data_IF_871397078940
#
_entry.id   IF_871397078940
#
_cell.length_a   1.000
_cell.length_b   1.000
_cell.length_c   1.000
_cell.angle_alpha   90.00
_cell.angle_beta   90.00
_cell.angle_gamma   90.00
#
_symmetry.space_group_name_H-M   'P 1'
#
loop_
_entity.id
_entity.type
_entity.pdbx_description
1 polymer ?
#
# COMPACT_ATOMS: atom_id res chain seq x y z
N UNK A 1 10.57 -25.69 -21.56
CA UNK A 1 10.03 -24.07 -20.96
C UNK A 1 9.71 -24.28 -19.80
N UNK A 2 10.68 -23.92 -18.62
CA UNK A 2 9.90 -24.38 -17.61
C UNK A 2 9.32 -22.90 -17.02
N UNK A 3 7.67 -22.73 -16.77
CA UNK A 3 7.60 -22.30 -16.11
C UNK A 3 7.59 -21.58 -14.17
N UNK A 4 8.37 -20.94 -14.11
CA UNK A 4 8.59 -20.28 -12.52
C UNK A 4 7.28 -20.30 -12.30
N UNK A 5 7.10 -21.43 -11.23
CA UNK A 5 6.02 -21.19 -10.72
C UNK A 5 6.44 -20.25 -9.71
N UNK A 6 6.05 -19.00 -9.78
CA UNK A 6 6.27 -17.95 -8.90
C UNK A 6 5.96 -18.61 -7.11
N UNK A 7 6.91 -18.09 -6.53
CA UNK A 7 6.21 -18.10 -4.80
C UNK A 7 4.79 -17.75 -4.50
N UNK A 8 4.09 -18.33 -3.94
CA UNK A 8 2.77 -17.70 -3.41
C UNK A 8 3.31 -16.52 -2.44
N UNK A 9 2.52 -15.23 -2.77
CA UNK A 9 2.34 -14.43 -1.62
C UNK A 9 1.39 -14.09 -0.30
N UNK A 10 1.41 -13.83 0.38
CA UNK A 10 1.10 -12.72 1.09
C UNK A 10 1.02 -11.15 1.01
N UNK A 11 0.39 -10.23 0.96
CA UNK A 11 0.38 -8.98 0.23
C UNK A 11 -0.36 -8.25 1.08
N UNK A 12 -0.13 -7.23 2.08
CA UNK A 12 -1.18 -6.43 2.84
C UNK A 12 -1.13 -5.24 1.99
N UNK A 13 -2.38 -4.50 1.64
CA UNK A 13 -2.57 -3.19 0.97
C UNK A 13 -2.98 -2.54 2.35
N UNK A 14 -2.32 -1.22 2.92
CA UNK A 14 -2.50 -0.73 4.24
C UNK A 14 -3.16 0.79 3.48
N UNK A 15 -4.13 1.09 3.81
CA UNK A 15 -4.61 2.67 3.61
C UNK A 15 -4.70 3.47 4.28
N UNK A 16 -4.67 4.67 4.22
CA UNK A 16 -4.91 5.64 4.70
C UNK A 16 -6.16 6.76 4.90
N UNK A 17 -6.25 7.88 5.61
CA UNK A 17 -6.96 8.82 5.83
C UNK A 17 -7.87 9.21 4.49
N UNK A 18 -9.36 8.70 4.42
CA UNK A 18 -9.87 9.53 3.70
C UNK A 18 -10.10 8.64 2.30
N UNK A 19 -9.24 7.34 2.17
CA UNK A 19 -9.24 6.59 1.23
C UNK A 19 -10.24 5.48 1.30
N UNK A 20 -10.94 5.48 2.32
CA UNK A 20 -12.68 4.97 2.23
C UNK A 20 -13.41 5.65 1.86
N UNK A 21 -13.40 7.34 1.55
CA UNK A 21 -14.21 7.63 0.71
C UNK A 21 -13.44 7.87 -0.99
N UNK A 22 -12.77 7.09 -1.49
CA UNK A 22 -13.18 6.90 -2.94
C UNK A 22 -14.12 6.31 -3.75
N UNK A 23 -14.17 7.24 -4.91
CA UNK A 23 -16.09 7.27 -5.96
C UNK A 23 -16.54 8.16 -4.82
N UNK A 24 -16.29 8.70 -3.89
CA UNK A 24 -17.53 9.51 -3.63
C UNK A 24 -16.67 11.16 -3.17
N UNK A 25 -15.70 10.96 -3.47
CA UNK A 25 -14.97 12.63 -2.72
C UNK A 25 -13.83 12.97 -4.17
N UNK A 26 -14.35 13.86 -4.86
CA UNK A 26 -13.43 14.53 -5.83
C UNK A 26 -13.23 13.56 -6.86
N UNK A 27 -14.37 13.04 -7.34
CA UNK A 27 -14.36 11.89 -8.81
C UNK A 27 -13.43 12.35 -10.05
N UNK A 28 -13.00 13.43 -9.56
CA UNK A 28 -12.21 14.13 -10.94
C UNK A 28 -11.11 13.92 -10.95
N UNK A 29 -10.54 14.11 -9.72
CA UNK A 29 -8.97 13.61 -9.14
C UNK A 29 -8.83 11.75 -9.00
N UNK A 30 -9.84 11.26 -8.40
CA UNK A 30 -9.79 9.98 -8.05
C UNK A 30 -10.60 9.04 -8.80
N UNK A 31 -11.38 9.74 -9.50
CA UNK A 31 -12.51 8.83 -10.11
C UNK A 31 -13.67 8.40 -9.50
N UNK A 32 -14.55 7.25 -9.71
CA UNK A 32 -15.79 7.19 -9.18
C UNK A 32 -15.80 5.97 -8.88
N UNK A 33 -14.84 4.89 -9.31
CA UNK A 33 -14.36 3.82 -8.60
C UNK A 33 -14.14 3.72 -7.48
N UNK A 34 -14.49 2.83 -6.17
CA UNK A 34 -14.70 2.68 -4.42
C UNK A 34 -12.94 1.69 -4.71
N UNK A 35 -12.83 1.70 -3.41
CA UNK A 35 -11.00 0.96 -3.32
C UNK A 35 -11.45 -0.46 -3.44
N UNK A 36 -13.03 -0.91 -2.58
CA UNK A 36 -13.67 -2.03 -2.48
C UNK A 36 -13.58 -2.51 -3.79
N UNK A 37 -14.71 -2.21 -5.04
CA UNK A 37 -14.62 -2.48 -6.22
C UNK A 37 -12.93 -2.57 -7.23
N UNK A 38 -12.55 -1.68 -6.75
CA UNK A 38 -11.01 -2.39 -7.59
C UNK A 38 -10.28 -3.53 -6.88
N UNK A 39 -10.36 -3.47 -5.68
CA UNK A 39 -9.73 -4.37 -4.64
C UNK A 39 -10.39 -6.19 -4.91
N UNK A 40 -11.83 -6.09 -5.40
CA UNK A 40 -12.02 -7.00 -5.69
C UNK A 40 -11.33 -7.94 -7.24
N UNK A 41 -11.52 -6.50 -7.94
CA UNK A 41 -10.60 -6.58 -9.41
C UNK A 41 -9.00 -7.38 -9.06
N UNK A 42 -8.59 -6.77 -8.21
CA UNK A 42 -6.77 -7.53 -8.02
C UNK A 42 -7.26 -8.34 -7.23
N UNK A 43 -7.87 -9.48 -6.82
CA UNK A 43 -8.11 -10.22 -6.01
C UNK A 43 -8.49 -10.94 -7.15
N UNK A 44 -9.19 -10.68 -7.76
CA UNK A 44 -9.68 -11.91 -9.22
C UNK A 44 -8.56 -12.13 -10.36
N UNK A 45 -7.56 -11.05 -10.38
CA UNK A 45 -6.33 -10.99 -11.59
C UNK A 45 -5.34 -11.75 -10.45
N UNK A 46 -5.04 -11.84 -9.42
CA UNK A 46 -3.50 -12.66 -8.60
C UNK A 46 -4.38 -13.47 -7.80
N UNK A 47 -5.22 -14.56 -8.51
CA UNK A 47 -5.49 -16.13 -7.76
C UNK A 47 -4.37 -16.94 -7.02
N UNK A 48 -3.57 -16.53 -7.57
CA UNK A 48 -1.96 -17.27 -7.05
C UNK A 48 -1.75 -16.80 -5.83
N UNK A 49 -2.41 -15.60 -5.43
CA UNK A 49 -1.50 -14.84 -4.21
C UNK A 49 -2.77 -14.55 -3.05
N UNK A 50 -2.22 -14.25 -2.07
CA UNK A 50 -3.00 -13.67 -1.03
C UNK A 50 -3.54 -12.07 -0.96
N UNK A 51 -4.43 -11.53 -1.52
CA UNK A 51 -4.15 -10.60 -0.93
C UNK A 51 -5.35 -10.11 -0.22
N UNK A 52 -4.75 -9.02 0.77
CA UNK A 52 -5.68 -8.05 2.29
C UNK A 52 -5.43 -6.64 2.27
N UNK A 53 -6.24 -5.86 2.21
CA UNK A 53 -6.33 -4.35 2.97
C UNK A 53 -6.70 -4.29 4.08
N UNK A 54 -6.58 -3.15 4.39
CA UNK A 54 -7.04 -2.89 6.05
C UNK A 54 -6.96 -1.04 5.43
N UNK A 55 -7.97 -0.49 6.30
CA UNK A 55 -7.68 1.04 6.18
C UNK A 55 -8.30 1.48 7.37
N UNK A 56 -7.30 2.75 7.72
CA UNK A 56 -7.82 3.59 9.13
C UNK A 56 -7.43 5.03 8.60
N UNK A 57 -8.27 5.76 9.47
CA UNK A 57 -8.10 7.05 9.71
C UNK A 57 -7.17 7.59 10.54
N UNK A 58 -6.56 6.91 11.25
CA UNK A 58 -5.91 7.08 12.70
C UNK A 58 -4.46 6.42 12.23
N UNK A 59 -3.89 7.32 12.77
CA UNK A 59 -1.63 6.77 12.47
C UNK A 59 -1.77 5.67 13.02
N UNK A 60 -2.15 5.76 14.67
CA UNK A 60 -1.83 4.40 15.58
C UNK A 60 -2.71 3.11 14.65
N UNK A 61 -3.88 2.81 13.77
CA UNK A 61 -4.33 2.00 13.18
C UNK A 61 -3.23 1.18 12.11
N UNK A 62 -3.11 2.29 11.63
CA UNK A 62 -1.59 1.90 10.32
C UNK A 62 -0.56 1.48 10.55
N UNK A 63 -0.11 1.75 11.86
CA UNK A 63 1.62 1.20 12.48
C UNK A 63 0.80 -0.19 13.24
N UNK A 64 -0.51 -0.41 13.66
CA UNK A 64 -1.07 -1.34 14.13
C UNK A 64 -1.05 -2.66 13.34
N UNK A 65 -1.64 -2.43 12.35
CA UNK A 65 -1.60 -2.99 10.60
C UNK A 65 0.08 -3.53 10.41
N UNK A 66 1.07 -2.10 10.36
CA UNK A 66 2.15 -2.82 9.91
C UNK A 66 2.89 -3.74 10.98
N UNK A 67 2.70 -3.71 12.41
CA UNK A 67 3.11 -4.41 12.92
C UNK A 67 2.68 -5.69 13.39
N UNK A 68 1.04 -6.33 12.68
CA UNK A 68 0.20 -7.47 12.49
C UNK A 68 0.97 -8.19 11.52
N UNK A 69 1.17 -7.08 10.33
CA UNK A 69 1.85 -7.72 9.19
C UNK A 69 3.37 -8.85 9.20
N UNK A 70 3.78 -8.02 10.46
CA UNK A 70 5.50 -8.71 10.53
C UNK A 70 5.28 -9.59 11.67
N UNK A 71 4.76 -9.35 13.08
CA UNK A 71 4.94 -10.29 14.05
C UNK A 71 3.63 -10.23 14.20
N UNK A 72 1.91 -10.53 13.39
CA UNK A 72 0.99 -10.99 13.79
C UNK A 72 1.24 -12.84 14.56
N UNK A 73 0.58 -12.91 15.43
CA UNK A 73 0.53 -14.54 16.38
C UNK A 73 -0.25 -15.45 14.90
N UNK A 74 -1.04 -14.71 14.40
CA UNK A 74 -1.56 -15.91 13.54
C UNK A 74 -1.06 -15.91 12.09
N UNK A 75 -0.35 -16.77 11.67
CA UNK A 75 0.08 -16.58 10.20
C UNK A 75 -0.66 -15.95 9.25
N UNK A 76 -2.16 -16.13 9.40
CA UNK A 76 -2.90 -15.52 8.22
C UNK A 76 -3.07 -14.06 8.67
N UNK A 77 -2.52 -13.56 9.65
CA UNK A 77 -2.02 -12.14 9.99
C UNK A 77 -0.94 -11.23 9.53
N UNK A 78 0.12 -12.70 9.13
CA UNK A 78 1.19 -12.04 8.63
C UNK A 78 1.84 -11.57 7.34
N UNK A 79 2.03 -10.88 6.74
CA UNK A 79 2.39 -10.45 5.17
C UNK A 79 4.18 -11.12 4.45
N UNK A 80 4.20 -11.14 3.55
CA UNK A 80 5.07 -11.23 2.97
C UNK A 80 5.93 -9.93 2.20
N UNK A 81 4.70 -9.00 2.37
CA UNK A 81 4.90 -7.62 1.68
C UNK A 81 4.21 -6.75 1.74
N UNK A 82 4.17 -5.26 2.09
CA UNK A 82 3.01 -4.22 2.47
C UNK A 82 3.15 -3.36 1.46
N UNK A 83 1.92 -2.87 1.06
CA UNK A 83 2.13 -1.72 -0.01
C UNK A 83 0.88 -0.86 0.67
N UNK A 84 1.83 0.32 1.29
CA UNK A 84 0.84 1.56 2.08
C UNK A 84 0.44 2.75 1.40
N UNK A 85 -0.37 3.02 0.88
CA UNK A 85 -0.63 4.19 0.80
C UNK A 85 -0.91 4.92 2.49
N UNK A 86 -0.22 5.80 3.24
CA UNK A 86 -0.42 6.05 4.11
C UNK A 86 -1.45 7.76 4.31
N UNK A 87 -1.83 8.03 2.67
CA UNK A 87 -2.01 9.48 2.95
C UNK A 87 -1.39 10.41 3.34
N UNK A 88 -1.93 11.58 3.45
CA UNK A 88 -1.24 12.64 3.86
C UNK A 88 -0.16 12.39 5.26
N UNK A 89 -0.30 11.47 6.25
CA UNK A 89 0.51 11.31 6.78
C UNK A 89 1.82 11.08 6.13
N UNK A 90 2.20 10.52 5.19
CA UNK A 90 3.16 10.38 4.49
C UNK A 90 4.12 11.91 4.59
N UNK A 91 3.40 12.68 5.07
CA UNK A 91 4.37 13.92 4.56
C UNK A 91 4.72 14.45 5.96
N UNK A 92 4.71 13.71 7.08
CA UNK A 92 5.08 14.00 8.56
C UNK A 92 5.08 13.17 9.59
N UNK A 93 4.61 11.89 9.19
CA UNK A 93 4.31 11.13 10.09
C UNK A 93 5.52 10.29 10.56
N UNK A 94 6.42 10.69 11.28
CA UNK A 94 7.62 10.27 11.95
C UNK A 94 7.28 8.87 12.28
N UNK A 95 6.14 8.86 13.11
CA UNK A 95 5.84 7.67 13.85
C UNK A 95 5.75 6.10 13.16
N UNK A 96 4.72 6.93 11.47
CA UNK A 96 4.48 6.00 10.26
C UNK A 96 6.38 5.10 9.87
N UNK A 97 6.72 6.11 9.78
CA UNK A 97 7.90 6.13 9.09
C UNK A 97 9.08 5.11 10.21
N UNK A 98 9.08 4.89 11.42
CA UNK A 98 9.76 4.62 12.46
C UNK A 98 9.06 3.08 12.75
N UNK A 99 7.78 2.83 12.37
CA UNK A 99 6.92 1.43 12.30
C UNK A 99 7.43 0.62 10.84
N UNK A 100 7.50 1.35 10.09
CA UNK A 100 7.93 0.96 8.79
C UNK A 100 9.54 0.18 8.83
N UNK A 101 10.33 1.31 9.65
CA UNK A 101 11.45 0.51 9.69
C UNK A 101 12.22 -0.50 11.09
N UNK A 102 10.82 -0.62 11.90
CA UNK A 102 10.55 -1.95 13.13
C UNK A 102 10.26 -3.00 12.16
N UNK A 103 9.35 -2.96 11.52
CA UNK A 103 9.44 -4.28 10.52
C UNK A 103 10.19 -4.99 9.43
N UNK A 104 10.93 -3.96 9.27
CA UNK A 104 12.67 -4.46 8.45
C UNK A 104 12.81 -5.85 8.88
N UNK A 105 13.05 -7.32 8.20
CA UNK A 105 13.26 -6.99 6.70
C UNK A 105 11.80 -6.91 5.73
N UNK A 106 10.68 -6.86 6.16
CA UNK A 106 9.29 -6.91 5.21
C UNK A 106 9.41 -5.50 4.51
N UNK A 107 9.54 -5.88 3.46
CA UNK A 107 9.15 -4.71 2.12
C UNK A 107 8.03 -4.00 2.32
N UNK A 108 8.02 -2.99 2.32
CA UNK A 108 6.94 -1.99 2.22
C UNK A 108 6.97 -1.19 0.65
N UNK A 109 6.23 -0.94 -0.30
CA UNK A 109 6.23 -0.09 -1.05
C UNK A 109 5.08 1.09 -0.82
N UNK A 110 5.89 2.51 -0.83
CA UNK A 110 4.56 3.48 -1.15
C UNK A 110 4.28 3.60 -2.37
N UNK A 111 2.69 3.86 -2.02
CA UNK A 111 1.59 4.61 -3.08
C UNK A 111 1.07 5.02 -3.10
N UNK A 112 1.05 6.22 -3.74
CA UNK A 112 -0.06 7.40 -3.96
C UNK A 112 -0.95 7.60 -5.29
N UNK A 113 -2.15 7.61 -5.29
CA UNK A 113 -2.90 7.37 -6.43
C UNK A 113 -2.49 8.72 -7.05
N UNK A 114 -2.53 9.69 -6.59
CA UNK A 114 -2.16 11.39 -7.04
C UNK A 114 -0.53 11.07 -7.98
N UNK A 115 -0.64 12.33 -8.48
CA UNK A 115 0.83 12.90 -8.59
C UNK A 115 1.25 13.84 -8.02
N UNK A 116 1.93 13.32 -6.93
CA UNK A 116 2.29 14.30 -5.45
C UNK A 116 2.72 15.63 -5.95
N UNK A 117 3.84 15.17 -7.16
CA UNK A 117 4.19 16.40 -7.85
C UNK A 117 3.67 17.08 -8.75
N UNK A 118 2.55 16.87 -8.93
CA UNK A 118 1.59 17.69 -9.55
C UNK A 118 0.57 18.60 -8.82
N UNK A 119 0.76 18.29 -7.20
CA UNK A 119 0.02 19.34 -6.14
C UNK A 119 1.10 19.84 -5.15
N UNK A 120 0.44 20.55 -4.15
CA UNK A 120 1.08 21.32 -3.39
C UNK A 120 2.41 21.13 -3.38
N UNK A 121 3.52 22.26 -2.57
CA UNK A 121 4.74 21.78 -2.66
C UNK A 121 5.23 21.09 -1.50
N UNK A 122 4.20 21.07 -0.22
CA UNK A 122 4.13 20.21 0.77
C UNK A 122 4.43 18.64 0.41
N UNK A 123 3.43 18.03 -0.49
CA UNK A 123 3.23 17.03 -1.19
C UNK A 123 4.42 16.39 -1.66
N UNK A 124 5.39 17.18 -2.18
CA UNK A 124 6.60 16.13 -2.85
C UNK A 124 7.62 15.76 -1.67
N UNK A 125 7.47 16.50 -0.24
CA UNK A 125 8.40 15.76 0.97
C UNK A 125 7.65 14.56 1.25
N UNK A 126 7.81 13.24 1.19
CA UNK A 126 7.70 11.80 2.30
C UNK A 126 8.49 11.87 3.01
N UNK A 127 8.26 11.46 4.49
CA UNK A 127 9.09 11.02 5.49
C UNK A 127 9.07 9.56 5.27
N UNK A 128 8.42 9.15 4.67
CA UNK A 128 8.03 7.47 5.21
C UNK A 128 8.39 6.47 3.76
N UNK A 129 8.95 7.58 2.36
CA UNK A 129 9.47 6.70 1.57
C UNK A 129 11.27 6.72 1.62
N UNK A 130 11.84 7.11 2.15
CA UNK A 130 13.16 6.54 1.90
C UNK A 130 13.32 5.94 3.39
N UNK A 131 12.37 5.27 4.03
CA UNK A 131 12.35 3.63 4.14
C UNK A 131 12.00 2.77 3.64
N UNK A 132 10.83 2.92 2.70
CA UNK A 132 10.52 2.20 1.82
C UNK A 132 11.24 1.35 0.62
N UNK A 133 11.01 0.38 -0.27
CA UNK A 133 11.25 -0.10 -0.93
C UNK A 133 11.75 0.47 -1.90
N UNK A 134 10.29 1.33 -2.10
CA UNK A 134 10.63 2.12 -3.63
C UNK A 134 8.99 2.79 -3.17
N UNK A 135 8.73 3.75 -4.24
CA UNK A 135 7.80 4.41 -4.58
C UNK A 135 6.98 4.88 -5.50
N UNK A 136 5.41 4.43 -5.79
CA UNK A 136 5.25 4.67 -7.00
C UNK A 136 4.01 5.41 -6.93
N UNK A 137 3.66 6.17 -7.63
CA UNK A 137 2.87 7.70 -7.81
C UNK A 137 2.16 7.77 -9.05
N UNK A 138 0.84 8.55 -9.26
CA UNK A 138 0.46 9.17 -10.11
C UNK A 138 -0.41 8.37 -10.95
N UNK A 139 -0.54 6.92 -11.16
CA UNK A 139 -1.23 6.43 -12.06
C UNK A 139 -2.52 6.07 -11.65
N UNK A 140 -2.88 6.63 -10.41
CA UNK A 140 -4.95 6.46 -9.97
C UNK A 140 -4.35 4.72 -9.48
N UNK A 141 -5.72 4.22 -9.43
CA UNK A 141 -5.63 3.29 -8.64
C UNK A 141 -4.57 2.01 -9.01
N UNK A 142 -4.26 1.96 -10.63
CA UNK A 142 -3.37 1.51 -11.09
C UNK A 142 -1.98 1.28 -10.30
N UNK A 143 -1.58 2.49 -9.59
CA UNK A 143 -0.60 2.48 -8.70
C UNK A 143 -0.67 1.16 -7.76
N UNK A 144 -1.59 0.83 -7.19
CA UNK A 144 -1.26 -0.31 -6.34
C UNK A 144 -1.14 -2.14 -7.42
N UNK A 145 -1.55 -1.82 -8.37
CA UNK A 145 -1.13 -2.90 -9.65
C UNK A 145 0.26 -3.09 -9.46
N UNK A 146 0.68 -1.49 -9.79
CA UNK A 146 2.10 -1.78 -10.48
C UNK A 146 3.01 -2.35 -9.17
N UNK A 147 2.63 -2.00 -7.95
CA UNK A 147 3.48 -2.11 -6.81
C UNK A 147 3.15 -3.59 -6.66
N UNK A 148 2.01 -4.29 -6.78
CA UNK A 148 1.62 -5.93 -6.95
C UNK A 148 2.96 -6.46 -7.82
N UNK A 149 3.24 -6.08 -9.27
CA UNK A 149 4.24 -6.50 -10.11
C UNK A 149 5.40 -6.40 -9.60
N UNK A 150 5.65 -5.17 -9.47
CA UNK A 150 7.12 -4.94 -8.89
C UNK A 150 7.65 -5.66 -7.36
N UNK A 151 6.65 -6.16 -6.59
CA UNK A 151 6.75 -7.47 -5.80
C UNK A 151 6.94 -8.45 -5.89
N UNK A 152 6.20 -9.38 -7.38
CA UNK A 152 6.27 -10.45 -7.57
C UNK A 152 7.48 -10.20 -8.65
N UNK A 153 8.01 -9.73 -9.04
CA UNK A 153 9.26 -9.59 -9.91
C UNK A 153 10.44 -9.48 -9.34
N UNK A 154 10.80 -9.00 -8.06
CA UNK A 154 11.71 -8.85 -7.46
C UNK A 154 11.88 -10.31 -6.03
N UNK A 155 11.42 -11.61 -6.54
CA UNK A 155 11.43 -12.77 -6.02
C UNK A 155 12.74 -13.52 -6.65
#
# INVERSE_FOLDING_TARGET
>A
MEFKIGRHMKILIVNGPNLNLLGKREPHIYGSRTFQSYFDELQAKYTEHTLRHVQSNCEGGIIDALHEAAYGSADECRADAVILNAGAYTHYSVAIADAIAAIAPLPVIEVHISNVHAREEFRRHSVTAPICLGTIAGFGLDSYRLAIEALLDNQ
#
